data_IF_235499955345
#
_entry.id   IF_235499955345
#
_cell.length_a   1.000
_cell.length_b   1.000
_cell.length_c   1.000
_cell.angle_alpha   90.00
_cell.angle_beta   90.00
_cell.angle_gamma   90.00
#
_symmetry.space_group_name_H-M   'P 1'
#
loop_
_entity.id
_entity.type
_entity.pdbx_description
1 polymer ?
#
# COMPACT_ATOMS: atom_id res chain seq x y z
N UNK A 1 12.55 -1.05 4.22
CA UNK A 1 12.71 -1.46 3.18
C UNK A 1 13.18 -1.07 2.10
N UNK A 2 13.89 -1.81 0.71
CA UNK A 2 14.43 -1.12 -0.44
C UNK A 2 13.42 -0.24 -1.07
N UNK A 3 13.64 0.99 -1.88
CA UNK A 3 12.69 1.48 -2.84
C UNK A 3 12.12 0.45 -3.91
N UNK A 4 13.51 -0.14 -4.06
CA UNK A 4 12.85 -1.83 -5.79
C UNK A 4 12.08 -2.32 -4.93
N UNK A 5 11.95 -3.12 -3.64
CA UNK A 5 10.99 -3.88 -3.00
C UNK A 5 9.93 -3.47 -3.20
N UNK A 6 9.52 -1.95 -2.88
CA UNK A 6 8.27 -1.49 -2.82
C UNK A 6 7.54 -1.11 -4.29
N UNK A 7 8.37 -0.80 -5.18
CA UNK A 7 7.91 -0.90 -6.43
C UNK A 7 7.52 -2.53 -6.85
N UNK A 8 8.44 -3.26 -6.45
CA UNK A 8 8.18 -4.46 -7.20
C UNK A 8 7.03 -5.33 -6.19
N UNK A 9 6.63 -4.74 -5.27
CA UNK A 9 5.24 -5.12 -4.53
C UNK A 9 3.92 -4.63 -4.88
N UNK A 10 4.35 -2.86 -5.67
CA UNK A 10 2.89 -2.01 -6.48
C UNK A 10 2.75 -2.82 -7.74
N UNK A 11 3.94 -3.24 -8.60
CA UNK A 11 3.59 -3.95 -9.89
C UNK A 11 3.15 -4.98 -9.80
N UNK A 12 3.20 -5.55 -8.43
CA UNK A 12 2.34 -6.91 -8.26
C UNK A 12 0.67 -6.41 -8.37
N UNK A 13 0.16 -5.91 -7.72
CA UNK A 13 -1.02 -5.07 -7.47
C UNK A 13 -2.07 -4.63 -8.80
N UNK A 14 -2.74 -5.74 -8.93
CA UNK A 14 -4.05 -5.20 -10.22
C UNK A 14 -4.68 -4.15 -10.59
N UNK A 15 -4.77 -3.49 -9.47
CA UNK A 15 -5.17 -2.29 -9.60
C UNK A 15 -3.96 -0.99 -10.20
N UNK A 16 -2.93 -1.21 -10.46
CA UNK A 16 -2.02 -0.51 -10.83
C UNK A 16 -1.36 -0.87 -12.30
N UNK A 17 -2.07 -1.71 -12.41
CA UNK A 17 -1.58 -2.75 -13.65
C UNK A 17 -1.38 -1.56 -15.08
N UNK A 18 -2.32 -0.31 -14.85
CA UNK A 18 -1.68 0.74 -15.80
C UNK A 18 -0.97 1.74 -15.97
N UNK A 19 -0.23 1.73 -14.60
CA UNK A 19 1.07 2.53 -14.35
C UNK A 19 2.17 2.29 -15.08
N UNK A 20 3.06 3.39 -15.32
CA UNK A 20 4.56 2.60 -15.59
C UNK A 20 5.44 2.28 -14.77
N UNK A 21 6.50 2.15 -14.79
CA UNK A 21 7.77 1.70 -14.04
C UNK A 21 8.13 2.81 -12.84
N UNK A 22 8.26 3.97 -13.98
CA UNK A 22 8.21 5.38 -13.32
C UNK A 22 7.34 6.38 -12.68
N UNK A 23 6.24 6.09 -12.62
CA UNK A 23 4.88 6.48 -11.57
C UNK A 23 4.64 5.21 -10.25
N UNK A 24 5.06 4.38 -10.93
CA UNK A 24 5.33 3.21 -9.85
C UNK A 24 6.44 3.75 -8.13
N UNK A 25 7.27 3.46 -9.35
CA UNK A 25 8.56 4.85 -8.47
C UNK A 25 8.27 5.88 -7.60
N UNK A 26 6.83 6.52 -8.35
CA UNK A 26 6.83 7.89 -7.66
C UNK A 26 6.42 7.58 -6.29
N UNK A 27 5.02 6.73 -7.00
CA UNK A 27 3.71 5.98 -6.11
C UNK A 27 4.79 5.65 -4.48
N UNK A 28 6.51 4.77 -4.64
CA UNK A 28 6.15 4.17 -3.78
C UNK A 28 7.14 5.41 -3.08
N UNK A 29 7.88 5.75 -3.61
CA UNK A 29 8.57 7.59 -3.06
C UNK A 29 7.42 8.32 -1.89
N UNK A 30 6.58 8.16 -2.47
CA UNK A 30 5.07 9.26 -1.50
C UNK A 30 4.18 8.50 -0.86
N UNK A 31 4.67 7.10 -0.87
CA UNK A 31 3.88 6.02 0.07
C UNK A 31 4.59 6.26 1.95
N UNK A 32 3.60 6.00 2.48
CA UNK A 32 4.05 6.30 4.07
C UNK A 32 3.66 4.51 4.58
N UNK A 33 4.68 4.42 5.67
CA UNK A 33 4.69 2.60 6.08
C UNK A 33 4.00 2.89 7.19
N UNK A 34 3.22 2.43 7.15
CA UNK A 34 2.10 1.82 7.92
C UNK A 34 2.33 0.41 8.63
N UNK A 35 2.57 0.37 10.01
CA UNK A 35 2.59 -0.90 11.10
C UNK A 35 1.39 -0.87 12.13
N UNK A 36 0.58 -2.40 12.11
CA UNK A 36 -0.70 -2.31 12.58
C UNK A 36 0.14 -3.58 13.33
N UNK A 37 -0.34 -3.89 14.78
CA UNK A 37 -0.49 -4.59 15.78
C UNK A 37 -1.72 -5.55 15.77
N UNK A 38 -1.49 -6.66 16.82
CA UNK A 38 -2.97 -7.32 16.54
C UNK A 38 -4.17 -6.10 17.19
N UNK A 39 -5.28 -5.77 16.94
CA UNK A 39 -6.29 -5.05 17.32
C UNK A 39 -6.25 -3.66 17.11
N UNK A 40 -5.42 -3.43 16.18
CA UNK A 40 -4.85 -2.42 15.69
C UNK A 40 -6.47 -2.10 14.59
N UNK A 41 -6.47 -1.64 14.43
CA UNK A 41 -7.68 -0.54 12.92
C UNK A 41 -7.27 -0.39 11.85
N UNK A 42 -7.19 -0.51 11.13
CA UNK A 42 -6.64 -0.06 9.85
C UNK A 42 -7.67 1.79 9.51
N UNK A 43 -8.95 1.26 8.79
CA UNK A 43 -10.14 2.33 9.10
C UNK A 43 -11.24 1.85 9.57
N UNK A 44 -12.15 2.51 9.54
CA UNK A 44 -13.66 2.07 9.79
C UNK A 44 -14.31 2.77 9.10
N UNK A 45 -15.69 1.99 8.68
CA UNK A 45 -17.12 2.23 7.70
C UNK A 45 -17.33 3.58 7.84
N UNK A 46 -17.52 4.51 7.08
CA UNK A 46 -17.82 5.64 7.07
C UNK A 46 -16.57 6.79 7.04
N UNK A 47 -15.15 6.59 7.14
CA UNK A 47 -13.93 7.12 7.29
C UNK A 47 -13.43 7.69 6.01
N UNK A 48 -13.40 8.79 5.55
CA UNK A 48 -13.03 9.36 4.40
C UNK A 48 -11.98 8.52 4.00
N UNK A 49 -12.18 7.88 2.76
CA UNK A 49 -11.25 7.69 1.35
C UNK A 49 -10.20 8.59 1.08
N UNK A 50 -9.29 8.97 1.82
CA UNK A 50 -7.88 10.09 1.20
C UNK A 50 -6.81 8.96 1.06
N UNK A 51 -7.06 7.86 1.31
CA UNK A 51 -5.53 6.99 0.92
C UNK A 51 -5.88 5.71 0.44
N UNK A 52 -5.14 5.19 -0.22
CA UNK A 52 -4.47 3.31 -0.63
C UNK A 52 -4.15 2.88 0.21
N UNK A 53 -4.37 1.47 0.62
CA UNK A 53 -3.47 0.81 1.39
C UNK A 53 -2.93 -0.77 0.60
N UNK A 54 -1.53 -0.81 0.40
CA UNK A 54 -0.88 -2.00 0.14
C UNK A 54 -0.96 -3.31 1.10
N UNK A 55 -1.09 -4.09 1.53
CA UNK A 55 -0.73 -5.09 2.70
C UNK A 55 0.19 -5.71 2.12
N UNK A 56 1.57 -5.38 2.79
CA UNK A 56 2.80 -5.84 2.47
C UNK A 56 3.21 -7.72 2.97
N UNK A 57 2.84 -7.52 4.00
CA UNK A 57 2.32 -9.17 5.12
C UNK A 57 1.25 -8.52 5.73
N UNK A 58 1.50 -10.19 6.85
CA UNK A 58 -0.27 -10.42 8.07
C UNK A 58 -1.17 -10.51 7.11
N UNK A 59 -1.95 -10.47 8.13
CA UNK A 59 -3.57 -9.94 7.10
C UNK A 59 -4.68 -9.44 7.81
N UNK A 60 -5.54 -8.91 7.21
CA UNK A 60 -6.24 -8.45 7.98
C UNK A 60 -7.44 -9.13 7.89
N UNK A 61 -8.90 -8.49 8.96
CA UNK A 61 -10.51 -8.83 8.81
C UNK A 61 -11.48 -8.02 8.72
N UNK A 62 -12.13 -8.22 8.34
CA UNK A 62 -13.04 -7.13 8.05
C UNK A 62 -14.40 -7.41 8.57
#
# INVERSE_FOLDING_TARGET
MSLEQDVALLQDVPTFDMLTPDALRTLAISADQLRLAAGDILFQEGDLADAGYVLTSGRLEM
#
